data_IF_973217547435
#
_entry.id   IF_973217547435
#
_cell.length_a   1.000
_cell.length_b   1.000
_cell.length_c   1.000
_cell.angle_alpha   90.00
_cell.angle_beta   90.00
_cell.angle_gamma   90.00
#
_symmetry.space_group_name_H-M   'P 1'
#
loop_
_entity.id
_entity.type
_entity.pdbx_description
1 polymer ?
#
# COMPACT_ATOMS: atom_id res chain seq x y z
N UNK A 1 30.33 -50.04 -8.90
CA UNK A 1 30.62 -48.21 -8.70
C UNK A 1 30.51 -48.30 -7.08
N UNK A 2 31.86 -47.69 -6.44
CA UNK A 2 31.99 -47.21 -4.42
C UNK A 2 31.35 -45.87 -4.54
N UNK A 3 30.05 -46.00 -4.37
CA UNK A 3 29.39 -44.49 -4.21
C UNK A 3 30.01 -43.92 -3.06
N UNK A 4 31.11 -44.11 -2.02
CA UNK A 4 31.89 -43.01 -1.17
C UNK A 4 33.10 -42.53 -2.40
N UNK A 5 33.14 -43.31 -3.57
CA UNK A 5 34.68 -42.75 -3.91
C UNK A 5 34.30 -41.22 -5.02
N UNK A 6 32.52 -41.48 -5.72
CA UNK A 6 32.23 -40.73 -6.15
C UNK A 6 31.81 -39.48 -4.93
N UNK A 7 31.86 -39.22 -4.12
CA UNK A 7 31.38 -38.63 -2.80
C UNK A 7 32.34 -37.70 -2.81
N UNK A 8 33.18 -38.13 -2.17
CA UNK A 8 34.81 -37.66 -2.31
C UNK A 8 35.03 -37.00 -3.92
N UNK A 9 35.31 -37.60 -4.49
CA UNK A 9 35.32 -36.97 -5.84
C UNK A 9 34.47 -35.94 -6.06
N UNK A 10 33.51 -35.64 -5.90
CA UNK A 10 32.31 -34.00 -6.11
C UNK A 10 32.75 -33.88 -5.53
N UNK A 11 33.09 -33.46 -3.87
CA UNK A 11 33.86 -32.72 -2.91
C UNK A 11 34.92 -31.96 -3.55
N UNK A 12 36.08 -32.93 -3.66
CA UNK A 12 37.29 -32.39 -4.50
C UNK A 12 37.02 -31.50 -5.47
N UNK A 13 36.36 -31.63 -6.02
CA UNK A 13 35.75 -31.00 -7.57
C UNK A 13 34.90 -29.62 -7.25
N UNK A 14 34.75 -29.30 -5.76
CA UNK A 14 33.98 -27.89 -5.61
C UNK A 14 34.74 -26.51 -5.57
N UNK A 15 34.48 -25.86 -6.78
CA UNK A 15 35.36 -24.57 -6.30
C UNK A 15 34.76 -23.22 -5.89
N UNK A 16 35.32 -23.73 -4.30
CA UNK A 16 35.48 -22.78 -3.29
C UNK A 16 35.03 -21.23 -3.30
N UNK A 17 36.58 -20.88 -4.40
CA UNK A 17 36.41 -19.48 -4.61
C UNK A 17 34.98 -19.00 -5.10
N UNK A 18 34.50 -19.89 -6.30
CA UNK A 18 33.46 -19.26 -7.14
C UNK A 18 32.64 -19.33 -6.44
N UNK A 19 31.86 -20.37 -5.37
CA UNK A 19 30.82 -20.44 -4.63
C UNK A 19 31.23 -19.63 -3.60
N UNK A 20 32.04 -19.02 -2.69
CA UNK A 20 32.42 -17.85 -2.07
C UNK A 20 31.82 -16.65 -2.80
N UNK A 21 32.19 -16.28 -4.02
CA UNK A 21 31.87 -14.65 -4.68
C UNK A 21 30.59 -15.10 -5.40
N UNK A 22 30.09 -16.35 -5.33
CA UNK A 22 28.53 -15.99 -6.33
C UNK A 22 27.63 -15.67 -4.74
N UNK A 23 27.63 -15.94 -4.05
CA UNK A 23 27.32 -16.33 -2.72
C UNK A 23 27.27 -14.38 -2.13
N UNK A 24 28.53 -14.19 -2.45
CA UNK A 24 28.65 -12.97 -1.64
C UNK A 24 28.20 -12.01 -3.03
N UNK A 25 28.71 -11.85 -3.89
CA UNK A 25 27.37 -11.09 -5.16
C UNK A 25 25.87 -11.29 -4.74
N UNK A 26 25.00 -12.52 -4.14
CA UNK A 26 24.24 -12.41 -4.68
C UNK A 26 23.53 -11.76 -2.76
N UNK A 27 24.30 -11.82 -2.03
CA UNK A 27 23.96 -11.04 -1.13
C UNK A 27 24.31 -9.91 -0.92
N UNK A 28 25.20 -9.31 -1.35
CA UNK A 28 25.21 -7.80 -2.40
C UNK A 28 24.05 -7.50 -2.93
N UNK A 29 23.68 -8.23 -4.01
CA UNK A 29 22.72 -8.11 -4.94
C UNK A 29 21.18 -7.80 -3.96
N UNK A 30 21.04 -9.05 -2.92
CA UNK A 30 19.88 -8.98 -2.14
C UNK A 30 19.48 -7.70 -1.04
N UNK A 31 20.75 -7.14 -0.61
CA UNK A 31 21.12 -6.12 0.21
C UNK A 31 20.60 -5.04 -0.39
N UNK A 32 21.35 -4.88 -1.54
CA UNK A 32 21.27 -3.62 -2.79
C UNK A 32 19.20 -3.57 -2.73
N UNK A 33 19.20 -4.50 -3.04
CA UNK A 33 17.56 -4.71 -3.76
C UNK A 33 16.58 -4.66 -2.37
N UNK A 34 16.90 -4.84 -0.65
CA UNK A 34 15.78 -4.90 0.36
C UNK A 34 16.77 -2.94 0.52
N UNK A 35 17.60 -2.44 0.78
CA UNK A 35 17.92 -0.81 0.84
C UNK A 35 16.96 -0.23 -0.44
N UNK A 36 17.13 -0.20 -1.41
CA UNK A 36 16.38 0.30 -2.49
C UNK A 36 14.72 0.21 -2.51
N UNK A 37 14.74 -1.10 -2.16
CA UNK A 37 13.25 -1.54 -2.14
C UNK A 37 12.06 -0.42 -1.18
N UNK A 38 12.50 0.43 -0.77
CA UNK A 38 11.26 1.04 0.03
C UNK A 38 11.29 2.96 -1.15
N UNK A 39 12.19 2.88 -1.86
CA UNK A 39 12.69 3.79 -2.81
C UNK A 39 11.92 3.46 -4.17
N UNK A 40 11.52 2.12 -4.56
CA UNK A 40 11.01 1.52 -5.65
C UNK A 40 9.78 1.09 -5.15
N UNK A 41 9.29 1.05 -3.89
CA UNK A 41 7.99 0.76 -3.75
C UNK A 41 7.19 2.27 -4.06
N UNK A 42 8.12 3.63 -3.27
CA UNK A 42 7.89 4.72 -3.22
C UNK A 42 7.08 5.69 -4.91
N UNK A 43 8.48 5.20 -5.85
CA UNK A 43 8.25 5.47 -7.26
C UNK A 43 7.48 4.47 -7.86
N UNK A 44 7.04 3.34 -7.55
CA UNK A 44 6.24 2.35 -8.01
C UNK A 44 4.88 3.03 -7.41
N UNK A 45 4.52 3.63 -6.53
CA UNK A 45 3.30 4.03 -6.07
C UNK A 45 2.92 5.36 -6.55
N UNK A 46 3.65 6.58 -6.80
CA UNK A 46 3.71 7.15 -7.52
C UNK A 46 3.32 7.10 -8.73
N UNK A 47 4.06 6.53 -9.45
CA UNK A 47 3.56 5.86 -11.01
C UNK A 47 2.05 5.03 -10.65
N UNK A 48 1.97 4.39 -10.08
CA UNK A 48 0.37 3.81 -9.79
C UNK A 48 -0.33 5.18 -9.62
N UNK A 49 -0.39 5.76 -9.08
CA UNK A 49 -1.23 6.88 -8.89
C UNK A 49 -1.48 7.62 -10.02
N UNK A 50 -0.56 8.13 -11.00
CA UNK A 50 -0.68 8.10 -12.27
C UNK A 50 -1.93 7.81 -13.20
N UNK A 51 -1.59 6.17 -12.82
CA UNK A 51 -2.53 5.28 -13.80
C UNK A 51 -4.05 4.95 -13.04
N UNK A 52 -4.21 4.95 -11.85
CA UNK A 52 -5.07 5.30 -10.45
C UNK A 52 -5.13 6.30 -9.79
N UNK A 53 -5.63 7.22 -9.68
CA UNK A 53 -5.30 8.43 -9.28
C UNK A 53 -6.06 7.72 -7.96
N UNK A 54 -5.34 7.74 -6.95
CA UNK A 54 -6.15 7.54 -4.91
C UNK A 54 -6.68 8.59 -5.17
N UNK A 55 -8.19 8.48 -4.71
CA UNK A 55 -8.64 9.50 -3.41
C UNK A 55 -8.14 10.08 -2.55
N UNK A 56 -8.16 11.62 -3.16
CA UNK A 56 -7.35 12.60 -1.74
C UNK A 56 -8.13 12.19 -0.51
N UNK A 57 -7.04 12.37 0.65
CA UNK A 57 -7.82 12.48 2.07
C UNK A 57 -8.82 13.38 1.96
N UNK A 58 -9.09 14.66 1.09
CA UNK A 58 -9.77 15.89 1.10
C UNK A 58 -11.11 14.99 0.63
N UNK A 59 -11.30 14.50 -0.70
CA UNK A 59 -12.08 14.04 -1.70
C UNK A 59 -12.90 12.80 -0.50
N UNK A 60 -12.21 12.17 0.16
CA UNK A 60 -12.89 11.49 1.02
C UNK A 60 -13.52 11.90 2.38
N UNK A 61 -13.12 12.82 2.75
CA UNK A 61 -14.25 13.77 3.91
C UNK A 61 -15.07 14.74 3.10
N UNK A 62 -14.98 15.32 2.56
CA UNK A 62 -16.03 16.10 1.26
C UNK A 62 -17.02 14.86 1.00
N UNK A 63 -16.74 13.83 0.62
CA UNK A 63 -17.54 12.81 0.49
C UNK A 63 -18.35 12.65 1.81
N UNK A 64 -18.17 12.09 2.68
CA UNK A 64 -18.48 12.09 4.03
C UNK A 64 -19.28 12.94 4.73
N UNK A 65 -19.17 14.65 4.19
CA UNK A 65 -19.72 15.30 4.89
C UNK A 65 -20.95 15.72 3.66
N UNK A 66 -20.77 14.95 2.81
CA UNK A 66 -22.29 15.23 1.71
C UNK A 66 -22.94 14.17 2.35
N UNK A 67 -22.71 13.20 2.15
CA UNK A 67 -23.05 11.45 3.43
C UNK A 67 -24.02 12.07 4.34
N UNK A 68 -23.38 12.74 4.84
CA UNK A 68 -23.80 13.49 6.25
C UNK A 68 -25.23 14.37 6.29
N UNK A 69 -24.76 15.40 5.00
CA UNK A 69 -25.41 16.49 4.60
C UNK A 69 -27.09 15.61 4.14
N UNK A 70 -26.71 14.63 3.35
CA UNK A 70 -27.94 13.90 2.75
C UNK A 70 -28.50 13.35 4.12
N UNK A 71 -28.28 12.54 5.03
CA UNK A 71 -28.88 12.04 5.96
C UNK A 71 -29.63 13.40 6.82
N UNK A 72 -28.91 14.34 7.16
CA UNK A 72 -29.68 15.45 7.66
C UNK A 72 -30.91 15.58 6.92
N UNK A 73 -30.60 16.07 5.61
CA UNK A 73 -32.01 16.31 4.82
C UNK A 73 -33.07 15.14 4.55
N UNK A 74 -32.90 13.96 4.71
CA UNK A 74 -33.62 13.04 4.82
C UNK A 74 -34.38 12.95 6.17
N UNK A 75 -33.64 13.17 7.14
CA UNK A 75 -34.34 13.26 8.81
C UNK A 75 -35.46 14.46 8.84
N UNK A 76 -34.95 15.75 8.69
CA UNK A 76 -35.75 16.82 8.32
C UNK A 76 -36.72 16.46 7.15
N UNK A 77 -36.73 15.85 6.01
CA UNK A 77 -37.83 15.78 5.51
C UNK A 77 -39.16 14.54 5.85
N UNK A 78 -38.52 13.76 7.08
CA UNK A 78 -39.45 13.07 8.35
C UNK A 78 -40.15 13.86 9.33
N UNK A 79 -40.06 14.74 9.55
CA UNK A 79 -40.46 15.80 10.50
C UNK A 79 -41.61 16.42 10.02
N UNK A 80 -42.64 17.35 10.39
CA UNK A 80 -43.86 18.18 10.55
C UNK A 80 -42.80 19.01 9.80
N UNK A 81 -43.37 19.72 8.83
CA UNK A 81 -43.26 21.28 8.10
C UNK A 81 -42.70 22.18 8.89
N UNK A 82 -43.63 22.48 10.45
CA UNK A 82 -42.88 23.32 11.09
C UNK A 82 -41.74 23.12 11.92
N UNK A 83 -41.89 22.04 12.34
CA UNK A 83 -40.24 21.81 12.87
C UNK A 83 -38.68 21.71 12.21
N UNK A 84 -38.77 20.72 11.01
CA UNK A 84 -37.94 21.17 9.66
C UNK A 84 -37.65 22.36 9.71
N UNK A 85 -38.88 23.19 9.30
CA UNK A 85 -38.44 24.71 9.11
C UNK A 85 -37.78 25.34 10.27
N UNK A 86 -37.95 24.82 11.50
CA UNK A 86 -37.22 25.43 12.60
C UNK A 86 -35.75 24.97 12.87
N UNK A 87 -35.76 23.78 12.52
CA UNK A 87 -34.25 22.86 12.34
C UNK A 87 -33.68 23.78 11.65
N UNK A 88 -33.79 23.57 10.24
CA UNK A 88 -33.45 24.57 9.42
C UNK A 88 -33.25 26.25 9.60
N UNK A 89 -33.60 26.93 10.27
CA UNK A 89 -33.80 28.03 10.65
C UNK A 89 -32.14 28.21 11.79
N UNK A 90 -32.31 27.21 12.83
CA UNK A 90 -31.39 27.35 13.98
C UNK A 90 -29.99 26.85 13.05
N UNK A 91 -30.00 25.82 12.09
CA UNK A 91 -28.65 25.81 11.28
C UNK A 91 -28.22 26.76 10.44
N UNK A 92 -29.19 27.46 9.58
CA UNK A 92 -28.25 29.20 9.78
C UNK A 92 -27.42 30.13 10.77
N UNK A 93 -28.15 30.14 11.58
CA UNK A 93 -28.07 31.05 12.38
C UNK A 93 -26.36 30.80 13.52
N UNK A 94 -26.05 29.34 13.22
CA UNK A 94 -24.89 28.69 13.70
C UNK A 94 -23.83 28.74 12.41
#
# INVERSE_FOLDING_TARGET
MSSTASLVQAAAAVPYGQVFSTTVYLALLAGFVLFFRPLLVGIGRALYLTVRPRRSKAELAARRALDEALALKRKLASLDPVDAAEVRAMGIRH
#
